data_IF_320666089677
#
_entry.id   IF_320666089677
#
_cell.length_a   1.000
_cell.length_b   1.000
_cell.length_c   1.000
_cell.angle_alpha   90.00
_cell.angle_beta   90.00
_cell.angle_gamma   90.00
#
_symmetry.space_group_name_H-M   'P 1'
#
loop_
_entity.id
_entity.type
_entity.pdbx_description
1 polymer ?
#
# COMPACT_ATOMS: atom_id res chain seq x y z
N UNK A 1 -20.78 -16.46 -68.27
CA UNK A 1 -20.50 -15.78 -67.08
C UNK A 1 -19.50 -16.84 -66.36
N UNK A 2 -18.85 -16.26 -66.04
CA UNK A 2 -17.45 -16.94 -65.23
C UNK A 2 -17.55 -17.34 -63.60
N UNK A 3 -16.82 -18.05 -63.06
CA UNK A 3 -16.58 -18.09 -61.87
C UNK A 3 -14.88 -18.12 -61.59
N UNK A 4 -14.59 -17.76 -60.55
CA UNK A 4 -13.22 -16.77 -60.32
C UNK A 4 -12.69 -17.44 -58.89
N UNK A 5 -11.28 -18.21 -58.70
CA UNK A 5 -10.90 -18.10 -57.28
C UNK A 5 -10.41 -17.01 -57.20
N UNK A 6 -10.66 -16.78 -55.93
CA UNK A 6 -9.43 -15.61 -55.20
C UNK A 6 -8.40 -16.05 -54.77
N UNK A 7 -7.88 -14.80 -54.12
CA UNK A 7 -6.42 -15.52 -53.33
C UNK A 7 -6.37 -15.82 -52.01
N UNK A 8 -7.54 -15.61 -51.42
CA UNK A 8 -8.64 -16.28 -50.26
C UNK A 8 -9.17 -17.69 -50.03
N UNK A 9 -8.33 -18.27 -51.58
CA UNK A 9 -9.51 -19.51 -51.85
C UNK A 9 -10.66 -19.60 -52.00
N UNK A 10 -11.46 -18.94 -52.24
CA UNK A 10 -13.19 -18.31 -52.24
C UNK A 10 -13.59 -18.58 -53.37
N UNK A 11 -14.70 -19.14 -53.86
CA UNK A 11 -15.43 -19.07 -55.38
C UNK A 11 -16.11 -17.97 -55.20
N UNK A 12 -16.01 -17.13 -56.34
CA UNK A 12 -16.70 -15.78 -56.91
C UNK A 12 -17.47 -15.56 -58.12
N UNK A 13 -18.50 -15.58 -58.06
CA UNK A 13 -19.63 -15.91 -59.17
C UNK A 13 -20.91 -16.83 -58.95
N UNK A 14 -21.75 -16.13 -59.93
CA UNK A 14 -21.15 -15.95 -61.91
C UNK A 14 -21.19 -14.44 -61.77
N UNK A 15 -19.82 -14.37 -62.46
CA UNK A 15 -19.52 -12.75 -62.84
C UNK A 15 -19.47 -12.40 -64.48
N UNK A 16 -19.69 -11.57 -65.11
CA UNK A 16 -19.31 -11.25 -66.41
C UNK A 16 -18.06 -10.72 -66.89
N UNK A 17 -17.89 -10.86 -67.87
CA UNK A 17 -16.78 -11.08 -68.77
C UNK A 17 -15.79 -9.23 -68.66
N UNK A 18 -17.10 -8.67 -68.51
CA UNK A 18 -16.32 -6.72 -68.21
C UNK A 18 -15.86 -6.95 -66.72
N UNK A 19 -16.63 -7.74 -66.07
CA UNK A 19 -15.76 -7.36 -64.38
C UNK A 19 -15.02 -8.38 -64.28
N UNK A 20 -14.32 -9.40 -65.04
CA UNK A 20 -13.70 -10.11 -64.81
C UNK A 20 -12.17 -9.17 -65.26
N UNK A 21 -12.71 -8.62 -66.91
CA UNK A 21 -11.66 -7.57 -67.32
C UNK A 21 -11.41 -6.61 -66.31
N UNK A 22 -12.51 -5.92 -65.38
CA UNK A 22 -12.09 -4.83 -64.46
C UNK A 22 -10.93 -5.10 -63.24
N UNK A 23 -11.28 -6.91 -63.13
CA UNK A 23 -10.70 -7.54 -62.04
C UNK A 23 -8.67 -7.56 -62.09
N UNK A 24 -8.76 -7.48 -63.66
CA UNK A 24 -7.36 -7.87 -63.91
C UNK A 24 -6.90 -6.31 -64.08
N UNK A 25 -7.18 -4.89 -64.75
CA UNK A 25 -6.97 -4.32 -64.60
C UNK A 25 -6.70 -3.45 -63.62
N UNK A 26 -7.53 -3.88 -62.22
CA UNK A 26 -7.65 -3.63 -60.60
C UNK A 26 -6.07 -4.55 -60.06
N UNK A 27 -6.05 -5.38 -60.77
CA UNK A 27 -4.48 -6.00 -60.40
C UNK A 27 -5.25 -6.96 -59.49
N UNK A 28 -6.28 -7.67 -58.88
CA UNK A 28 -6.72 -8.88 -58.51
C UNK A 28 -6.60 -10.03 -58.97
N UNK A 29 -6.52 -10.52 -60.10
CA UNK A 29 -6.57 -11.73 -60.94
C UNK A 29 -5.06 -11.42 -61.85
N UNK A 30 -4.82 -12.27 -62.08
CA UNK A 30 -3.28 -12.24 -62.99
C UNK A 30 -3.43 -13.87 -63.65
N UNK A 31 -2.15 -14.01 -65.02
CA UNK A 31 -2.81 -15.14 -65.86
C UNK A 31 -2.82 -15.96 -65.24
N UNK A 32 -2.36 -16.33 -63.68
CA UNK A 32 -2.50 -17.49 -62.91
C UNK A 32 -3.50 -17.91 -62.08
N UNK A 33 -4.42 -17.20 -62.30
CA UNK A 33 -5.62 -17.18 -61.75
C UNK A 33 -6.54 -17.93 -61.92
N UNK A 34 -7.19 -19.15 -60.80
CA UNK A 34 -8.35 -20.20 -61.56
C UNK A 34 -9.35 -19.42 -62.11
N UNK A 35 -10.19 -19.95 -63.29
CA UNK A 35 -11.32 -19.29 -64.23
C UNK A 35 -12.48 -20.38 -64.34
N UNK A 36 -13.65 -20.58 -64.10
CA UNK A 36 -14.41 -21.52 -64.97
C UNK A 36 -15.30 -20.79 -65.81
N UNK A 37 -15.13 -21.32 -67.54
CA UNK A 37 -16.64 -20.39 -67.96
C UNK A 37 -17.20 -21.12 -67.86
N UNK A 38 -18.78 -20.36 -68.32
CA UNK A 38 -19.71 -21.27 -68.02
C UNK A 38 -20.27 -22.53 -69.18
N UNK A 39 -20.64 -23.41 -68.88
CA UNK A 39 -20.06 -24.89 -69.33
C UNK A 39 -19.02 -25.29 -69.24
N UNK A 40 -18.17 -25.23 -68.72
CA UNK A 40 -16.81 -25.79 -68.46
C UNK A 40 -16.60 -26.64 -67.06
N UNK A 41 -16.48 -27.79 -66.78
CA UNK A 41 -16.45 -29.20 -66.14
C UNK A 41 -14.83 -28.44 -65.23
N UNK A 42 -14.23 -27.90 -65.37
CA UNK A 42 -12.68 -27.83 -65.37
C UNK A 42 -12.10 -26.68 -65.33
N UNK A 43 -11.59 -26.12 -63.84
CA UNK A 43 -11.01 -24.82 -63.54
C UNK A 43 -9.86 -24.73 -64.28
N UNK A 44 -9.65 -23.53 -65.37
CA UNK A 44 -8.62 -23.46 -65.86
C UNK A 44 -7.28 -21.93 -65.92
N UNK A 45 -6.79 -21.61 -65.86
CA UNK A 45 -5.94 -20.81 -65.56
C UNK A 45 -6.20 -19.16 -66.70
N UNK A 46 -6.81 -18.20 -66.06
CA UNK A 46 -7.13 -17.18 -66.85
C UNK A 46 -6.20 -17.26 -68.06
N UNK A 47 -4.95 -17.29 -68.05
CA UNK A 47 -4.16 -16.98 -69.15
C UNK A 47 -4.49 -17.93 -70.73
N UNK A 48 -5.41 -19.09 -70.15
CA UNK A 48 -5.48 -19.80 -71.24
C UNK A 48 -7.08 -19.32 -72.35
N UNK A 49 -7.47 -18.13 -71.44
CA UNK A 49 -8.75 -17.71 -71.85
C UNK A 49 -8.35 -16.60 -73.20
N UNK A 50 -8.81 -16.42 -73.90
CA UNK A 50 -7.69 -15.33 -75.42
C UNK A 50 -8.81 -14.22 -75.28
N UNK A 51 -10.07 -13.79 -74.65
CA UNK A 51 -11.30 -12.99 -74.21
C UNK A 51 -10.59 -11.93 -73.36
N UNK A 52 -9.36 -12.56 -72.32
CA UNK A 52 -8.60 -11.57 -71.58
C UNK A 52 -6.67 -11.59 -72.16
N UNK A 53 -6.76 -11.80 -72.51
CA UNK A 53 -5.80 -11.53 -72.74
C UNK A 53 -5.01 -10.33 -73.76
N UNK A 54 -5.40 -9.29 -73.75
CA UNK A 54 -5.58 -8.33 -74.23
C UNK A 54 -5.34 -6.92 -72.76
N UNK A 55 -6.46 -7.91 -71.96
CA UNK A 55 -6.05 -7.28 -70.59
C UNK A 55 -4.81 -7.88 -69.47
N UNK A 56 -4.61 -9.03 -69.98
CA UNK A 56 -3.23 -9.09 -69.26
C UNK A 56 -1.84 -8.91 -69.77
N UNK A 57 -2.05 -8.71 -70.91
CA UNK A 57 -1.25 -7.94 -71.99
C UNK A 57 -0.81 -6.74 -71.59
N UNK A 58 -1.57 -5.59 -71.15
CA UNK A 58 -2.31 -4.40 -70.31
C UNK A 58 -1.37 -4.38 -68.99
N UNK A 59 -1.87 -5.72 -68.51
CA UNK A 59 -1.11 -5.44 -67.40
C UNK A 59 0.43 -5.85 -67.00
N UNK A 60 1.32 -6.71 -68.15
CA UNK A 60 2.42 -6.41 -68.11
C UNK A 60 3.69 -6.09 -69.00
N UNK A 61 2.75 -4.49 -69.26
CA UNK A 61 3.89 -3.41 -69.54
C UNK A 61 3.59 -2.24 -68.89
N UNK A 62 3.07 -2.41 -67.49
CA UNK A 62 3.14 -1.28 -66.37
C UNK A 62 4.14 -2.01 -65.56
N UNK A 63 5.40 -1.24 -65.14
CA UNK A 63 6.36 -1.85 -64.03
C UNK A 63 5.78 -1.78 -63.12
N UNK A 64 5.95 -3.08 -62.52
CA UNK A 64 5.69 -3.51 -61.46
C UNK A 64 6.36 -3.30 -60.21
N UNK A 65 5.87 -2.16 -59.78
CA UNK A 65 6.73 -1.22 -58.66
C UNK A 65 6.15 -1.46 -57.18
N UNK A 66 5.53 -2.29 -56.93
CA UNK A 66 5.13 -3.09 -55.51
C UNK A 66 5.07 -3.99 -55.60
N UNK A 67 5.73 -4.78 -54.88
CA UNK A 67 5.63 -6.21 -54.30
C UNK A 67 3.99 -6.37 -53.44
N UNK A 68 2.96 -7.16 -53.96
CA UNK A 68 1.89 -7.90 -53.32
C UNK A 68 2.46 -8.40 -51.65
N UNK A 69 3.55 -8.42 -50.89
CA UNK A 69 3.93 -8.39 -50.04
C UNK A 69 3.44 -7.53 -48.94
N UNK A 70 3.07 -6.09 -49.68
CA UNK A 70 2.71 -5.35 -48.60
C UNK A 70 0.86 -5.73 -48.32
N UNK A 71 0.44 -6.16 -48.75
CA UNK A 71 -1.17 -6.66 -48.39
C UNK A 71 -1.33 -7.62 -47.29
N UNK A 72 -0.08 -8.14 -46.50
CA UNK A 72 -0.49 -8.59 -45.45
C UNK A 72 -1.09 -8.37 -44.02
N UNK A 73 -2.20 -7.97 -43.50
CA UNK A 73 -2.73 -7.92 -42.42
C UNK A 73 -1.33 -7.60 -41.46
N UNK A 74 -1.09 -5.76 -41.56
CA UNK A 74 -0.24 -5.96 -40.38
C UNK A 74 -0.05 -6.24 -39.17
N UNK A 75 0.73 -6.81 -38.60
CA UNK A 75 1.01 -7.82 -37.38
C UNK A 75 0.17 -6.73 -36.22
N UNK A 76 -0.81 -6.94 -35.59
CA UNK A 76 -1.06 -5.83 -34.78
C UNK A 76 -0.21 -5.40 -34.04
N UNK A 77 0.10 -4.34 -33.46
CA UNK A 77 1.18 -3.97 -32.14
C UNK A 77 0.36 -4.18 -31.28
N UNK A 78 1.35 -4.98 -30.10
CA UNK A 78 0.94 -4.50 -29.07
C UNK A 78 1.00 -3.31 -28.60
N UNK A 79 -0.46 -2.84 -27.73
CA UNK A 79 0.02 -1.94 -26.91
C UNK A 79 0.64 -1.73 -25.55
N UNK A 80 1.22 -0.56 -25.97
CA UNK A 80 2.33 -0.13 -24.93
C UNK A 80 1.68 0.04 -23.72
N UNK A 81 0.22 0.90 -23.66
CA UNK A 81 -0.23 1.08 -22.53
C UNK A 81 -0.68 -0.17 -21.72
N UNK A 82 -1.06 -1.35 -22.17
CA UNK A 82 -1.26 -2.92 -21.94
C UNK A 82 -0.02 -3.10 -20.85
N UNK A 83 0.90 -3.13 -21.67
CA UNK A 83 2.55 -3.65 -20.97
C UNK A 83 2.77 -2.55 -19.66
N UNK A 84 2.77 -1.20 -19.88
CA UNK A 84 2.72 -0.24 -19.24
C UNK A 84 1.48 -0.80 -17.48
N UNK A 85 0.24 -1.04 -18.01
CA UNK A 85 -0.68 -1.55 -16.78
C UNK A 85 -0.33 -2.82 -16.00
N UNK A 86 0.54 -3.63 -16.70
CA UNK A 86 0.99 -5.16 -16.64
C UNK A 86 2.19 -5.03 -15.73
N UNK A 87 3.08 -4.19 -15.81
CA UNK A 87 4.15 -3.55 -15.46
C UNK A 87 4.17 -2.61 -14.13
N UNK A 88 3.12 -2.04 -14.22
CA UNK A 88 3.09 -1.17 -13.10
C UNK A 88 1.72 -1.96 -11.79
N UNK A 89 1.47 -2.66 -12.41
CA UNK A 89 0.70 -3.95 -11.83
C UNK A 89 1.42 -4.41 -10.87
N UNK A 90 2.36 -5.23 -11.33
CA UNK A 90 3.38 -5.90 -10.76
C UNK A 90 4.16 -5.32 -9.54
N UNK A 91 4.51 -3.97 -10.03
CA UNK A 91 5.09 -2.83 -9.52
C UNK A 91 5.02 -2.12 -8.38
N UNK A 92 3.38 -2.42 -8.37
CA UNK A 92 2.36 -2.18 -7.17
C UNK A 92 2.80 -3.23 -5.63
N UNK A 93 3.27 -4.13 -5.57
CA UNK A 93 3.94 -4.85 -4.62
C UNK A 93 4.75 -4.03 -3.81
N UNK A 94 5.69 -3.54 -4.54
CA UNK A 94 7.03 -3.02 -4.48
C UNK A 94 6.63 -1.98 -3.31
N UNK A 95 5.67 -0.46 -4.05
CA UNK A 95 4.89 0.28 -3.95
C UNK A 95 3.63 0.65 -2.92
N UNK A 96 3.95 -0.97 -1.87
CA UNK A 96 2.42 -0.69 -1.44
C UNK A 96 1.35 -0.17 -1.84
N UNK A 97 0.92 -0.81 -3.38
CA UNK A 97 -0.09 -0.54 -4.17
C UNK A 97 -0.71 1.08 -4.73
N UNK A 98 0.50 1.90 -4.48
CA UNK A 98 0.20 3.04 -5.12
C UNK A 98 0.37 3.24 -7.00
N UNK A 99 1.42 2.24 -6.98
CA UNK A 99 1.16 2.47 -8.40
C UNK A 99 0.28 1.08 -9.43
N UNK A 100 -0.60 0.61 -8.52
CA UNK A 100 -1.05 -0.13 -8.87
C UNK A 100 -2.58 0.66 -9.56
N UNK A 101 -3.14 1.34 -8.60
CA UNK A 101 -4.13 2.12 -8.91
C UNK A 101 -3.71 2.99 -9.89
N UNK A 102 -2.85 3.28 -10.75
CA UNK A 102 -2.19 3.70 -12.11
C UNK A 102 -2.25 2.56 -13.05
N UNK A 103 -1.60 1.36 -12.53
CA UNK A 103 -1.79 0.33 -13.11
C UNK A 103 -2.69 -0.10 -14.25
N UNK A 104 -4.01 0.09 -12.96
CA UNK A 104 -5.53 0.06 -13.16
C UNK A 104 -6.76 0.83 -14.24
N UNK A 105 -6.26 2.04 -14.35
CA UNK A 105 -6.88 2.80 -14.77
C UNK A 105 -5.86 2.70 -16.34
N UNK A 106 -4.57 2.30 -16.23
CA UNK A 106 -3.86 2.30 -17.99
C UNK A 106 -5.14 0.94 -18.46
N UNK A 107 -4.97 -0.25 -17.55
CA UNK A 107 -5.45 -1.25 -18.16
C UNK A 107 -6.74 -0.93 -18.73
N UNK A 108 -7.93 -0.09 -17.85
CA UNK A 108 -8.50 -0.11 -18.42
C UNK A 108 -9.07 0.57 -19.71
N UNK A 109 -8.17 2.21 -19.85
CA UNK A 109 -7.88 2.51 -20.87
C UNK A 109 -7.13 1.71 -21.94
N UNK A 110 -6.41 0.77 -21.53
CA UNK A 110 -5.89 0.07 -23.08
C UNK A 110 -6.58 -0.84 -23.74
N UNK A 111 -8.00 -1.43 -22.26
CA UNK A 111 -9.05 -2.63 -23.59
C UNK A 111 -9.79 -1.45 -24.02
N UNK A 112 -10.18 -0.48 -23.65
CA UNK A 112 -11.10 0.72 -24.72
C UNK A 112 -10.72 0.89 -25.98
N UNK A 113 -9.28 1.20 -26.03
CA UNK A 113 -8.31 1.49 -26.94
C UNK A 113 -8.26 0.25 -27.73
N UNK A 114 -7.90 -1.04 -27.40
CA UNK A 114 -7.67 -2.40 -28.19
C UNK A 114 -9.32 -2.32 -28.87
N UNK A 115 -10.25 -2.49 -27.91
CA UNK A 115 -11.44 -2.31 -28.29
C UNK A 115 -12.16 -1.62 -29.85
N UNK A 116 -11.28 -0.63 -29.56
CA UNK A 116 -11.82 0.59 -30.93
C UNK A 116 -10.57 0.29 -31.77
N UNK A 117 -9.94 -0.40 -31.68
CA UNK A 117 -8.66 0.01 -32.70
C UNK A 117 -9.32 -1.14 -34.12
N UNK A 118 -10.28 -2.23 -33.71
CA UNK A 118 -11.14 -2.68 -34.85
C UNK A 118 -9.05 -3.96 -35.33
N UNK A 119 -8.54 -4.35 -34.59
CA UNK A 119 -8.13 -5.54 -34.57
C UNK A 119 -6.53 -4.67 -35.03
N UNK A 120 -6.70 -3.88 -34.98
CA UNK A 120 -4.78 -2.68 -35.48
C UNK A 120 -3.73 -3.29 -33.64
N UNK A 121 -4.73 -3.32 -32.91
CA UNK A 121 -4.15 -2.77 -31.59
C UNK A 121 -4.40 -4.13 -31.15
N UNK A 122 -3.35 -4.92 -30.56
CA UNK A 122 -3.41 -6.48 -29.54
C UNK A 122 -2.55 -6.06 -28.38
N UNK A 123 -2.81 -7.52 -27.39
CA UNK A 123 -2.84 -6.93 -26.11
C UNK A 123 -3.75 -7.27 -25.17
N UNK A 124 -4.38 -7.37 -25.37
CA UNK A 124 -6.42 -7.50 -24.37
C UNK A 124 -5.81 -8.52 -23.10
N UNK A 125 -4.82 -9.20 -23.83
CA UNK A 125 -4.48 -10.47 -22.14
C UNK A 125 -4.04 -9.89 -21.41
N UNK A 126 -2.49 -8.86 -21.92
CA UNK A 126 -2.08 -8.22 -20.90
C UNK A 126 -2.68 -7.24 -20.25
N UNK A 127 -3.64 -6.06 -20.65
CA UNK A 127 -4.60 -5.20 -20.29
C UNK A 127 -5.12 -6.15 -18.96
N UNK A 128 -6.14 -7.25 -19.11
CA UNK A 128 -6.71 -7.75 -18.35
C UNK A 128 -5.99 -8.06 -17.05
N UNK A 129 -4.77 -8.55 -17.84
CA UNK A 129 -3.94 -9.41 -16.40
C UNK A 129 -3.20 -8.18 -15.56
N UNK A 130 -2.90 -7.08 -16.08
CA UNK A 130 -2.67 -5.75 -15.53
C UNK A 130 -4.13 -5.48 -14.72
N UNK A 131 -5.10 -5.65 -14.70
CA UNK A 131 -6.17 -4.87 -14.02
C UNK A 131 -6.27 -5.98 -13.31
N UNK A 132 -6.48 -7.20 -13.59
CA UNK A 132 -6.55 -8.45 -12.35
C UNK A 132 -5.51 -8.25 -11.47
N UNK A 133 -3.82 -7.75 -11.61
CA UNK A 133 -2.83 -7.97 -10.58
C UNK A 133 -3.65 -6.43 -10.31
N UNK A 134 -3.42 -5.38 -10.57
CA UNK A 134 -3.36 -3.89 -10.17
C UNK A 134 -5.34 -4.31 -8.69
N UNK A 135 -6.18 -5.32 -9.66
CA UNK A 135 -7.87 -5.33 -8.91
C UNK A 135 -6.98 -5.66 -7.09
N UNK A 136 -6.55 -7.03 -7.78
CA UNK A 136 -6.25 -7.75 -6.02
C UNK A 136 -5.53 -7.28 -5.21
N UNK A 137 -4.55 -6.26 -5.75
CA UNK A 137 -3.33 -5.31 -4.86
C UNK A 137 -4.61 -4.32 -4.35
N UNK A 138 -5.53 -3.60 -4.85
CA UNK A 138 -6.09 -2.52 -4.08
C UNK A 138 -7.32 -2.90 -3.24
N UNK A 139 -7.55 -4.36 -3.33
CA UNK A 139 -8.31 -4.76 -2.94
C UNK A 139 -7.56 -5.46 -1.50
N UNK A 140 -6.40 -5.84 -1.51
CA UNK A 140 -5.70 -6.55 -0.36
C UNK A 140 -4.65 -5.56 0.83
N UNK A 141 -4.92 -4.13 0.15
CA UNK A 141 -4.35 -3.28 0.98
C UNK A 141 -5.22 -2.79 1.97
N UNK A 142 -6.46 -2.77 2.18
CA UNK A 142 -7.64 -2.21 3.24
C UNK A 142 -7.54 -3.60 3.80
N UNK A 143 -7.69 -4.96 3.66
CA UNK A 143 -7.36 -5.85 4.44
C UNK A 143 -6.42 -5.86 5.34
N UNK A 144 -5.31 -6.01 4.80
CA UNK A 144 -3.64 -5.71 5.48
C UNK A 144 -4.09 -4.41 6.44
N UNK A 145 -4.17 -3.76 5.87
CA UNK A 145 -4.32 -2.27 6.84
C UNK A 145 -5.32 -2.45 8.13
N UNK A 146 -6.28 -3.25 8.12
CA UNK A 146 -7.45 -3.43 9.11
C UNK A 146 -6.74 -4.53 9.73
N UNK A 147 -5.94 -5.27 9.57
CA UNK A 147 -5.59 -6.45 10.94
C UNK A 147 -4.07 -5.70 11.17
N UNK A 148 -3.29 -4.86 10.81
CA UNK A 148 -2.20 -4.24 11.33
C UNK A 148 -2.80 -2.67 12.07
N UNK A 149 -4.02 -2.51 11.86
CA UNK A 149 -3.89 -1.02 12.57
C UNK A 149 -4.09 -1.62 14.02
N UNK A 150 -4.78 -2.56 14.12
CA UNK A 150 -5.38 -3.03 16.25
C UNK A 150 -3.59 -3.35 16.86
N UNK A 151 -2.80 -3.90 15.70
CA UNK A 151 -1.62 -4.85 16.50
C UNK A 151 -0.77 -3.42 16.34
N UNK A 152 -0.79 -2.33 15.89
CA UNK A 152 0.20 -1.31 15.83
C UNK A 152 -0.66 -0.55 16.99
N UNK A 153 -1.64 -0.04 17.58
CA UNK A 153 -2.84 0.28 18.30
C UNK A 153 -1.93 -0.35 19.73
N UNK A 154 -1.97 -1.71 19.46
CA UNK A 154 -1.72 -2.16 21.25
C UNK A 154 0.11 -2.26 21.41
N UNK A 155 0.64 -2.30 20.29
CA UNK A 155 2.59 -1.76 20.28
C UNK A 155 2.79 -0.35 20.71
N UNK A 156 1.74 0.56 20.11
CA UNK A 156 2.25 1.85 20.32
C UNK A 156 1.53 2.12 21.99
N UNK A 157 0.37 1.38 22.51
CA UNK A 157 0.19 1.70 23.82
C UNK A 157 1.31 1.10 24.56
N UNK A 158 1.74 0.05 24.49
CA UNK A 158 3.14 -0.95 25.11
C UNK A 158 4.16 0.61 25.28
N UNK A 159 4.36 0.81 23.98
CA UNK A 159 5.92 1.49 24.52
C UNK A 159 5.69 2.77 25.12
N UNK A 160 4.72 3.30 25.04
CA UNK A 160 3.81 4.54 25.88
C UNK A 160 4.09 3.99 26.99
N UNK A 161 3.32 3.07 27.46
CA UNK A 161 3.47 2.65 28.81
C UNK A 161 5.35 2.40 29.19
N UNK A 162 5.83 1.78 28.48
CA UNK A 162 7.35 1.21 29.14
C UNK A 162 8.12 2.95 29.39
N UNK A 163 7.56 3.43 28.07
CA UNK A 163 8.37 5.24 28.24
C UNK A 163 7.84 5.41 29.85
N UNK A 164 6.52 5.14 30.14
CA UNK A 164 6.11 6.08 31.36
C UNK A 164 6.67 4.94 32.44
N UNK A 165 6.61 3.79 32.50
CA UNK A 165 7.75 3.11 33.54
C UNK A 165 8.81 3.52 33.49
N UNK A 166 9.71 3.85 32.64
CA UNK A 166 11.01 4.78 32.49
C UNK A 166 11.55 5.80 33.23
N UNK A 167 10.05 6.74 33.13
CA UNK A 167 9.68 8.02 33.49
C UNK A 167 10.12 7.72 35.31
N UNK A 168 9.09 7.24 35.70
CA UNK A 168 8.95 6.61 37.15
C UNK A 168 10.22 6.19 37.64
N UNK A 169 10.88 5.77 36.93
CA UNK A 169 12.23 4.71 37.36
C UNK A 169 13.23 5.98 37.57
N UNK A 170 13.24 6.78 36.76
CA UNK A 170 13.84 8.02 36.82
C UNK A 170 13.79 9.17 37.46
N UNK A 171 12.77 9.13 37.77
CA UNK A 171 12.24 9.99 39.34
C UNK A 171 12.19 9.14 40.70
N UNK A 172 11.80 7.96 40.93
CA UNK A 172 12.38 7.51 41.86
C UNK A 172 13.61 7.72 42.31
N UNK A 173 14.90 7.45 41.07
CA UNK A 173 16.47 7.54 41.32
C UNK A 173 16.09 9.04 42.07
N UNK A 174 16.09 9.73 41.31
CA UNK A 174 15.93 11.72 41.41
C UNK A 174 15.92 11.52 42.74
N UNK A 175 14.63 10.77 43.14
CA UNK A 175 14.19 11.29 44.65
C UNK A 175 15.16 10.67 45.79
N UNK A 176 15.66 9.75 45.32
CA UNK A 176 16.50 8.95 46.17
C UNK A 176 17.81 9.61 46.31
N UNK A 177 18.71 10.31 45.27
CA UNK A 177 19.60 11.03 44.90
C UNK A 177 19.75 12.55 46.03
N UNK A 178 18.22 12.83 45.46
CA UNK A 178 18.39 14.21 46.76
C UNK A 178 18.21 13.57 47.98
N UNK A 179 17.73 12.36 48.26
CA UNK A 179 17.42 12.05 49.81
C UNK A 179 18.89 11.83 50.43
N UNK A 180 19.72 11.54 49.64
CA UNK A 180 21.63 10.41 49.98
C UNK A 180 22.09 12.40 50.42
N UNK A 181 22.14 13.14 49.31
CA UNK A 181 21.99 14.75 49.51
C UNK A 181 21.72 15.35 51.11
N UNK A 182 20.36 15.16 51.38
CA UNK A 182 19.90 15.84 51.84
C UNK A 182 19.81 15.04 53.27
N UNK A 183 20.34 14.25 53.83
CA UNK A 183 20.46 13.34 55.12
C UNK A 183 19.47 12.55 55.42
N UNK A 184 19.35 11.73 54.17
CA UNK A 184 18.07 10.93 54.35
C UNK A 184 17.05 11.47 54.11
N UNK A 185 16.53 12.55 54.35
CA UNK A 185 15.28 13.42 54.10
C UNK A 185 14.58 13.11 52.61
N UNK A 186 13.18 12.53 52.70
CA UNK A 186 12.55 12.42 51.23
C UNK A 186 12.16 14.28 50.76
N UNK A 187 11.67 14.81 49.71
CA UNK A 187 11.55 15.81 49.20
C UNK A 187 10.22 15.95 49.40
N UNK A 188 9.91 17.39 50.42
CA UNK A 188 8.80 17.82 50.62
C UNK A 188 7.50 17.60 49.70
N UNK A 189 6.86 17.02 49.90
CA UNK A 189 5.66 16.38 49.33
C UNK A 189 4.63 17.77 47.99
N UNK A 190 4.71 19.43 48.59
CA UNK A 190 4.51 20.63 47.72
C UNK A 190 5.69 20.74 46.74
N UNK A 191 6.74 20.62 46.90
CA UNK A 191 7.43 21.03 46.17
C UNK A 191 8.80 20.12 45.72
N UNK A 192 8.39 18.77 45.37
CA UNK A 192 8.92 17.39 45.08
C UNK A 192 9.65 17.40 43.68
N UNK A 193 8.74 18.08 42.83
CA UNK A 193 9.21 18.02 41.20
C UNK A 193 10.02 19.68 41.45
N UNK A 194 10.20 20.21 42.30
CA UNK A 194 11.35 21.18 41.47
C UNK A 194 12.23 20.97 42.55
N UNK A 195 12.50 20.48 43.64
CA UNK A 195 13.68 19.54 44.92
C UNK A 195 14.46 18.18 43.88
N UNK A 196 13.65 17.93 42.93
CA UNK A 196 14.36 16.54 42.01
C UNK A 196 14.45 16.96 40.88
N UNK A 197 14.58 18.16 40.34
CA UNK A 197 14.60 18.68 38.69
C UNK A 197 16.13 18.59 38.77
N UNK A 198 17.19 19.35 39.51
CA UNK A 198 18.62 19.08 39.10
C UNK A 198 18.83 17.14 38.91
N UNK A 199 18.33 16.24 39.64
CA UNK A 199 18.78 15.22 39.89
C UNK A 199 18.31 14.35 38.31
N UNK A 200 17.28 14.99 38.04
CA UNK A 200 17.14 14.31 36.19
C UNK A 200 17.56 15.30 34.87
N UNK A 201 18.79 15.66 35.39
CA UNK A 201 19.91 16.28 34.28
C UNK A 201 19.01 17.59 33.53
N UNK A 202 17.52 18.44 34.53
CA UNK A 202 17.02 18.95 33.86
C UNK A 202 15.92 18.79 32.79
N UNK A 203 15.69 17.38 32.70
CA UNK A 203 14.91 17.47 31.53
C UNK A 203 13.31 17.13 31.99
N UNK A 204 12.68 18.42 31.57
CA UNK A 204 11.22 18.43 31.40
C UNK A 204 10.21 16.91 31.13
N UNK A 205 11.07 16.51 29.99
CA UNK A 205 10.25 15.10 29.32
C UNK A 205 9.87 14.59 30.87
N UNK A 206 11.10 13.85 31.72
CA UNK A 206 11.32 13.25 32.84
C UNK A 206 9.56 12.59 33.28
N UNK A 207 8.93 14.32 33.39
CA UNK A 207 8.09 14.58 34.49
C UNK A 207 6.72 14.51 33.38
N UNK A 208 6.46 14.05 32.37
CA UNK A 208 5.35 13.78 31.41
C UNK A 208 5.14 12.03 30.85
N UNK A 209 4.24 12.03 31.21
CA UNK A 209 3.94 10.59 30.53
C UNK A 209 3.25 10.72 29.21
N UNK A 210 3.52 9.72 28.26
CA UNK A 210 3.32 10.26 26.65
C UNK A 210 1.49 9.62 26.29
N UNK A 211 1.16 9.32 27.88
CA UNK A 211 -0.07 8.73 27.51
C UNK A 211 -1.10 10.32 27.91
N UNK A 212 -0.24 11.74 28.33
CA UNK A 212 -0.86 12.87 28.66
C UNK A 212 -0.39 13.80 28.10
N UNK A 213 -0.55 14.18 26.85
CA UNK A 213 0.29 15.55 25.89
C UNK A 213 -0.28 16.90 26.84
N UNK A 214 0.76 17.83 27.31
CA UNK A 214 -0.04 18.87 27.47
C UNK A 214 -0.17 19.67 28.87
N UNK A 215 0.43 18.72 29.66
CA UNK A 215 0.47 18.63 31.34
C UNK A 215 1.64 18.88 31.51
N UNK A 216 2.35 19.64 32.49
CA UNK A 216 3.73 20.23 33.05
C UNK A 216 3.97 18.98 33.79
N UNK A 217 3.40 18.18 34.54
CA UNK A 217 3.76 17.53 35.40
C UNK A 217 2.35 16.15 35.18
N UNK A 218 3.11 14.76 34.95
CA UNK A 218 2.05 13.77 34.73
C UNK A 218 2.49 12.47 35.90
N UNK A 219 2.98 13.03 36.94
CA UNK A 219 3.99 12.43 38.51
C UNK A 219 2.96 13.13 39.73
N UNK A 220 2.76 11.88 40.84
CA UNK A 220 2.84 12.79 42.06
C UNK A 220 3.53 11.89 43.00
N UNK A 221 3.59 12.24 43.84
CA UNK A 221 4.61 11.96 45.44
C UNK A 221 3.62 11.33 46.23
N UNK A 222 3.64 10.56 46.81
CA UNK A 222 3.02 9.93 47.90
C UNK A 222 3.17 10.84 49.17
N UNK A 223 2.15 11.77 49.18
CA UNK A 223 1.72 12.42 50.55
C UNK A 223 2.13 12.07 51.95
N UNK A 224 1.80 10.59 52.02
CA UNK A 224 2.23 9.94 52.74
C UNK A 224 3.77 9.85 53.93
N UNK A 225 4.51 10.35 52.74
CA UNK A 225 5.79 10.51 52.95
C UNK A 225 6.24 11.54 52.79
N UNK A 226 5.25 12.66 53.72
CA UNK A 226 6.14 13.89 54.62
C UNK A 226 6.95 13.63 55.44
N UNK A 227 7.99 14.44 55.69
CA UNK A 227 9.11 14.74 56.53
C UNK A 227 9.53 13.54 57.09
N UNK A 228 9.71 12.14 55.77
CA UNK A 228 10.13 10.87 56.19
C UNK A 228 11.71 10.43 55.78
N UNK A 229 12.64 10.17 56.22
CA UNK A 229 13.75 9.67 55.84
C UNK A 229 13.79 8.24 55.54
N UNK A 230 14.66 7.75 54.39
CA UNK A 230 14.65 6.99 53.61
C UNK A 230 14.77 5.78 54.93
N UNK A 231 15.64 5.75 55.90
CA UNK A 231 15.36 4.90 57.25
C UNK A 231 14.13 4.57 57.72
N UNK A 232 13.43 5.60 57.86
CA UNK A 232 12.11 5.24 58.36
C UNK A 232 10.89 4.13 57.62
N UNK A 233 11.37 4.16 56.44
CA UNK A 233 10.70 2.85 55.60
C UNK A 233 11.00 1.73 56.27
N UNK A 234 9.54 0.87 56.47
CA UNK A 234 9.84 -0.37 57.34
C UNK A 234 9.95 -1.92 55.83
N UNK A 235 9.11 -1.16 54.94
CA UNK A 235 9.45 -1.75 53.83
C UNK A 235 9.26 -0.75 52.43
N UNK A 236 10.72 -0.94 52.01
CA UNK A 236 10.71 0.06 50.85
C UNK A 236 10.13 -0.60 49.73
N UNK A 237 10.31 -1.70 49.35
CA UNK A 237 10.10 -2.63 47.71
C UNK A 237 8.21 -2.62 48.35
N UNK A 238 7.85 -2.48 49.09
CA UNK A 238 5.94 -2.14 49.11
C UNK A 238 5.68 -0.80 49.18
N UNK A 239 6.39 0.04 49.48
CA UNK A 239 6.00 1.75 49.77
C UNK A 239 5.73 2.44 48.51
N UNK A 240 4.82 2.78 48.33
CA UNK A 240 4.39 3.50 47.08
C UNK A 240 5.28 4.97 47.66
N UNK A 241 6.64 5.59 46.29
CA UNK A 241 6.92 6.34 46.08
C UNK A 241 6.50 7.42 45.35
N UNK A 242 6.75 7.04 44.38
CA UNK A 242 5.85 8.14 42.87
C UNK A 242 4.70 7.07 42.19
N UNK A 243 3.81 7.97 41.40
CA UNK A 243 2.65 7.39 40.40
C UNK A 243 2.32 7.98 39.85
N UNK A 244 1.71 7.24 38.70
CA UNK A 244 0.78 8.77 37.91
C UNK A 244 -0.02 9.09 38.37
N UNK A 245 -0.65 10.49 38.05
CA UNK A 245 -1.48 11.38 38.15
C UNK A 245 -2.15 12.34 37.20
N UNK A 246 -3.34 12.72 37.34
CA UNK A 246 -3.84 13.91 36.61
C UNK A 246 -3.57 14.75 37.50
N UNK A 247 -2.48 15.32 36.58
CA UNK A 247 -1.96 16.76 36.25
C UNK A 247 -1.93 17.74 37.30
N UNK A 248 -0.41 18.27 37.30
CA UNK A 248 -0.32 19.65 37.54
C UNK A 248 1.42 19.44 38.80
N UNK A 249 2.52 20.17 38.51
CA UNK A 249 3.46 19.62 39.33
C UNK A 249 3.50 19.58 40.67
N UNK A 250 4.24 19.12 41.50
CA UNK A 250 4.17 19.23 42.79
C UNK A 250 3.26 18.79 43.27
N UNK A 251 2.39 17.61 42.77
CA UNK A 251 1.12 17.19 43.30
C UNK A 251 1.63 16.23 43.91
N UNK A 252 0.67 15.85 44.96
CA UNK A 252 1.42 14.49 46.31
C UNK A 252 -0.11 14.56 47.01
N UNK A 253 -0.50 13.37 47.23
CA UNK A 253 -1.19 12.20 47.63
C UNK A 253 -1.38 11.00 47.59
N UNK A 254 -2.36 10.04 47.63
CA UNK A 254 -2.37 8.85 48.05
C UNK A 254 -3.03 8.05 46.61
N UNK A 255 -4.08 6.92 46.70
CA UNK A 255 -4.77 6.31 45.38
C UNK A 255 -5.82 7.06 44.69
N UNK A 256 -6.14 8.39 45.61
CA UNK A 256 -7.49 8.75 44.92
C UNK A 256 -7.04 9.88 43.74
N UNK A 257 -5.47 10.26 44.11
CA UNK A 257 -5.39 11.38 42.75
C UNK A 257 -4.49 10.52 41.61
N UNK A 258 -4.19 8.91 41.54
CA UNK A 258 -3.85 8.47 40.53
C UNK A 258 -4.93 8.30 39.12
N UNK A 259 -4.12 8.59 38.53
CA UNK A 259 -4.56 8.77 36.70
C UNK A 259 -4.81 7.59 36.14
N UNK A 260 -5.77 6.78 35.52
CA UNK A 260 -6.17 6.09 34.75
C UNK A 260 -5.85 6.36 33.25
N UNK A 261 -4.72 6.50 32.54
CA UNK A 261 -4.54 7.05 31.39
C UNK A 261 -4.08 5.81 30.91
N UNK A 262 -3.78 4.40 31.07
CA UNK A 262 -3.50 3.66 30.17
C UNK A 262 -4.64 2.82 29.40
N UNK A 263 -4.31 2.54 28.38
CA UNK A 263 -5.25 1.75 28.02
C UNK A 263 -5.14 -0.24 29.30
N UNK A 264 -6.80 0.10 29.44
CA UNK A 264 -6.57 -1.15 30.37
C UNK A 264 -7.15 -0.95 31.86
N UNK A 265 -6.79 0.41 31.95
CA UNK A 265 -7.12 1.15 33.45
C UNK A 265 -5.91 0.40 34.15
N UNK A 266 -4.83 0.57 33.88
CA UNK A 266 -3.34 0.28 34.55
C UNK A 266 -3.00 1.75 34.93
N UNK A 267 -1.62 1.77 36.15
CA UNK A 267 -1.05 2.83 36.50
C UNK A 267 0.60 2.22 36.79
N UNK A 268 1.42 3.28 36.04
CA UNK A 268 2.81 2.80 36.64
C UNK A 268 3.07 3.57 38.07
N UNK A 269 3.17 2.54 39.02
CA UNK A 269 3.86 2.79 40.65
C UNK A 269 5.22 2.48 40.88
N UNK A 270 5.86 3.43 41.08
CA UNK A 270 7.05 3.49 41.27
C UNK A 270 7.20 3.65 43.46
N UNK A 271 7.91 2.19 43.79
CA UNK A 271 8.54 1.74 45.31
C UNK A 271 9.38 2.90 45.58
N UNK A 272 9.61 2.73 46.99
CA UNK A 272 10.76 3.27 47.71
C UNK A 272 12.24 2.59 47.61
N UNK A 273 11.83 1.28 47.10
CA UNK A 273 13.73 0.79 46.56
C UNK A 273 13.75 1.03 44.98
N UNK A 274 13.08 1.97 44.55
CA UNK A 274 13.11 2.36 42.95
C UNK A 274 13.06 1.05 42.27
N UNK A 275 12.07 0.08 42.45
CA UNK A 275 11.60 -0.85 41.36
C UNK A 275 10.31 0.12 41.17
N UNK A 276 9.52 -0.12 39.85
CA UNK A 276 8.50 0.08 39.19
C UNK A 276 7.70 -1.00 38.58
N UNK A 277 6.40 -0.72 39.30
CA UNK A 277 5.02 -1.75 38.58
C UNK A 277 4.70 -1.07 37.66
N UNK A 278 3.48 -1.75 36.90
CA UNK A 278 2.00 -1.50 36.30
C UNK A 278 1.27 -2.07 36.92
N UNK A 279 0.44 -1.59 37.54
CA UNK A 279 -0.80 -2.18 38.73
C UNK A 279 -1.89 -1.61 38.22
N UNK A 280 -2.71 -2.47 38.13
CA UNK A 280 -4.46 -2.18 37.67
C UNK A 280 -4.78 -0.65 38.92
N UNK A 281 -5.35 -0.19 38.56
CA UNK A 281 -6.38 0.97 39.33
C UNK A 281 -6.66 0.35 40.65
N UNK A 282 -7.58 -0.79 40.10
CA UNK A 282 -8.57 -1.03 41.32
C UNK A 282 -7.48 -1.60 42.51
N UNK A 283 -6.07 -2.24 42.18
CA UNK A 283 -5.42 -2.56 43.46
C UNK A 283 -4.44 -1.42 44.06
N UNK A 284 -4.45 -0.03 43.41
CA UNK A 284 -3.50 0.78 44.26
C UNK A 284 -4.08 0.95 45.84
N UNK A 285 -5.51 0.83 46.24
CA UNK A 285 -6.05 1.17 47.23
C UNK A 285 -5.62 0.46 48.23
N UNK A 286 -5.10 -1.22 48.17
CA UNK A 286 -4.52 -1.92 48.12
C UNK A 286 -3.01 -2.35 48.66
N UNK A 287 -1.96 -1.15 47.98
CA UNK A 287 -0.70 -0.88 48.01
C UNK A 287 -0.54 -0.77 49.15
N UNK A 288 0.95 -0.36 49.60
CA UNK A 288 1.29 -0.02 51.32
C UNK A 288 1.55 1.90 50.61
N UNK A 289 0.84 2.77 51.35
CA UNK A 289 1.44 4.28 51.36
C UNK A 289 1.56 4.69 52.71
N UNK A 290 1.61 4.22 53.55
CA UNK A 290 2.30 4.32 54.88
C UNK A 290 3.56 3.88 54.69
N UNK A 291 4.26 4.60 55.36
CA UNK A 291 6.31 4.10 55.73
C UNK A 291 6.43 3.07 56.30
#
# INVERSE_FOLDING_TARGET
MYKVIGSDQQEYGPISTEEVTSWINQRRLNGQSHVQGEGDTTWRTLSEFPEFAEALAAQAETPSGRPLAALAPAKPKTSGMAIASLVLGVLGVLTCGITSLVGLVLGVVALVRINKSQGRLSGSGLAIGGICASGVLVLMIPIMAAMLLPALAKAKAKAQSIHCMNNVKQLNLAIMMYANDNNEQLPPPGQWCDAIRRYTGGSQATFHCATQPGQDCTYAFNGKLEEKKTSDLTAPGQTVMVFESNGGPNRAGGPEIAARNHSGGFVCVGFADGHVEIVLAKRLASLQWEP
#
